data_IF_294715035461
#
_entry.id   IF_294715035461
#
_cell.length_a   1.000
_cell.length_b   1.000
_cell.length_c   1.000
_cell.angle_alpha   90.00
_cell.angle_beta   90.00
_cell.angle_gamma   90.00
#
_symmetry.space_group_name_H-M   'P 1'
#
loop_
_entity.id
_entity.type
_entity.pdbx_description
1 polymer ?
#
# COMPACT_ATOMS: atom_id res chain seq x y z
N UNK A 1 14.12 -29.25 25.27
CA UNK A 1 14.12 -27.62 25.37
C UNK A 1 12.21 -27.79 25.26
N UNK A 2 11.89 -27.67 27.05
CA UNK A 2 10.50 -27.34 27.17
C UNK A 2 9.62 -26.11 27.14
N UNK A 3 9.19 -25.98 26.21
CA UNK A 3 8.56 -24.34 26.02
C UNK A 3 7.42 -24.56 27.00
N UNK A 4 7.82 -23.76 27.84
CA UNK A 4 6.73 -23.45 29.22
C UNK A 4 6.07 -22.35 27.94
N UNK A 5 4.68 -22.51 28.16
CA UNK A 5 3.72 -21.58 27.80
C UNK A 5 3.32 -20.68 28.91
N UNK A 6 3.58 -19.38 28.73
CA UNK A 6 3.00 -18.47 29.94
C UNK A 6 2.17 -18.03 29.73
N UNK A 7 0.57 -17.98 30.35
CA UNK A 7 -0.45 -17.05 30.12
C UNK A 7 -0.04 -15.80 31.12
N UNK A 8 -0.27 -15.09 30.96
CA UNK A 8 -0.20 -13.90 31.61
C UNK A 8 -1.49 -13.19 31.27
N UNK A 9 -2.59 -13.26 32.25
CA UNK A 9 -3.37 -12.17 32.25
C UNK A 9 -3.05 -10.87 32.59
N UNK A 10 -3.17 -9.91 32.01
CA UNK A 10 -3.67 -9.05 32.77
C UNK A 10 -4.63 -8.13 31.54
N UNK A 11 -5.86 -7.92 32.44
CA UNK A 11 -7.01 -6.98 31.87
C UNK A 11 -7.06 -5.81 32.03
N UNK A 12 -6.87 -5.13 30.81
CA UNK A 12 -7.61 -3.46 30.84
C UNK A 12 -7.44 -3.78 29.38
N UNK A 13 -8.18 -3.38 28.56
CA UNK A 13 -8.33 -2.85 26.90
C UNK A 13 -7.76 -3.63 26.01
N UNK A 14 -9.11 -4.05 26.03
CA UNK A 14 -9.27 -4.79 24.71
C UNK A 14 -8.32 -5.34 23.92
N UNK A 15 -7.92 -6.76 24.69
CA UNK A 15 -6.96 -7.68 24.18
C UNK A 15 -7.05 -8.56 23.33
N UNK A 16 -6.81 -8.45 22.46
CA UNK A 16 -6.67 -9.42 20.97
C UNK A 16 -5.99 -10.39 21.39
N UNK A 17 -6.31 -10.90 21.73
CA UNK A 17 -7.07 -12.74 22.19
C UNK A 17 -5.36 -13.16 21.52
N UNK A 18 -4.09 -13.23 22.03
CA UNK A 18 -2.97 -13.59 21.98
C UNK A 18 -2.34 -14.72 22.03
N UNK A 19 -2.20 -16.09 21.02
CA UNK A 19 -1.59 -17.31 21.66
C UNK A 19 -0.06 -17.36 22.06
N UNK A 20 0.39 -16.34 21.37
CA UNK A 20 2.31 -15.95 21.16
C UNK A 20 2.78 -17.18 20.41
N UNK A 21 1.70 -17.47 19.08
CA UNK A 21 2.04 -18.74 18.30
C UNK A 21 2.71 -17.95 17.08
N UNK A 22 3.63 -18.23 16.50
CA UNK A 22 4.26 -17.96 14.92
C UNK A 22 3.31 -18.21 14.10
N UNK A 23 1.90 -19.17 14.57
CA UNK A 23 1.32 -19.49 13.01
C UNK A 23 0.41 -18.32 12.90
N UNK A 24 -0.04 -18.19 11.67
CA UNK A 24 -1.09 -17.19 11.05
C UNK A 24 -2.21 -16.80 11.99
N UNK A 25 -2.82 -15.85 12.03
CA UNK A 25 -3.88 -15.59 13.00
C UNK A 25 -5.20 -15.82 11.48
N UNK A 26 -6.30 -16.67 11.66
CA UNK A 26 -7.58 -16.38 10.48
C UNK A 26 -8.33 -15.50 10.84
N UNK A 27 -7.93 -14.48 9.54
CA UNK A 27 -9.03 -13.51 9.75
C UNK A 27 -10.29 -14.06 9.09
N UNK A 28 -11.14 -14.08 10.18
CA UNK A 28 -12.80 -14.41 9.55
C UNK A 28 -13.21 -13.48 10.30
N UNK A 29 -13.95 -12.36 9.87
CA UNK A 29 -14.34 -11.03 10.26
C UNK A 29 -15.06 -10.72 9.30
N UNK A 30 -16.10 -9.08 10.14
CA UNK A 30 -17.06 -8.88 9.72
C UNK A 30 -16.56 -7.66 9.07
N UNK A 31 -17.02 -7.15 7.59
CA UNK A 31 -16.64 -6.24 6.92
C UNK A 31 -16.94 -4.91 7.67
N UNK A 32 -16.36 -3.88 7.50
CA UNK A 32 -17.21 -2.36 7.80
C UNK A 32 -17.09 -1.44 7.07
N UNK A 33 -17.53 -0.76 6.27
CA UNK A 33 -18.09 0.52 5.30
C UNK A 33 -17.35 1.73 6.48
N UNK A 34 -17.35 2.98 5.98
CA UNK A 34 -16.19 3.86 6.32
C UNK A 34 -17.60 4.69 7.02
N UNK A 35 -18.38 4.20 7.65
CA UNK A 35 -19.27 4.55 8.67
C UNK A 35 -18.88 3.36 10.12
N UNK A 36 -18.27 2.93 10.00
CA UNK A 36 -17.70 1.91 10.94
C UNK A 36 -18.97 1.12 10.95
N UNK A 37 -20.21 0.67 10.17
CA UNK A 37 -21.57 -0.04 9.95
C UNK A 37 -21.06 -1.08 9.55
N UNK A 38 -21.71 -2.39 9.95
CA UNK A 38 -21.31 -3.89 9.19
C UNK A 38 -22.08 -4.20 8.35
N UNK A 39 -20.94 -4.15 7.40
CA UNK A 39 -21.78 -4.73 5.73
C UNK A 39 -22.61 -6.03 5.73
N UNK A 40 -23.46 -6.09 5.26
CA UNK A 40 -24.29 -7.37 4.50
C UNK A 40 -24.64 -7.33 3.08
N UNK A 41 -24.03 -8.92 2.41
CA UNK A 41 -24.29 -9.01 0.80
C UNK A 41 -25.83 -8.71 0.66
N UNK A 42 -26.44 -8.45 1.39
CA UNK A 42 -27.79 -8.40 1.40
C UNK A 42 -28.02 -6.69 1.31
N UNK A 43 -27.64 -5.83 1.95
CA UNK A 43 -27.67 -4.63 1.76
C UNK A 43 -28.03 -4.01 0.41
N UNK A 44 -28.95 -2.86 0.11
CA UNK A 44 -29.41 -2.10 -0.91
C UNK A 44 -29.92 -1.03 -1.05
N UNK A 45 -28.52 0.06 -0.90
CA UNK A 45 -27.55 -0.37 -1.76
C UNK A 45 -26.37 -0.90 -1.08
N UNK A 46 -26.04 -1.73 -1.51
CA UNK A 46 -24.52 -2.09 -0.38
C UNK A 46 -23.22 -0.91 -0.53
N UNK A 47 -22.77 -0.76 0.84
CA UNK A 47 -21.19 0.17 0.56
C UNK A 47 -20.35 -0.78 0.76
N UNK A 48 -18.90 0.05 -0.14
CA UNK A 48 -17.81 -0.73 0.06
C UNK A 48 -17.25 -0.85 1.27
N UNK A 49 -16.42 -1.59 1.95
CA UNK A 49 -15.65 -1.85 3.05
C UNK A 49 -14.62 -0.78 2.81
N UNK A 50 -14.44 -0.44 3.94
CA UNK A 50 -13.60 0.38 4.19
C UNK A 50 -11.99 -0.35 5.00
N UNK A 51 -10.57 -0.30 4.32
CA UNK A 51 -9.71 -1.30 5.20
C UNK A 51 -9.27 -0.35 6.66
N UNK A 52 -9.59 1.25 6.41
CA UNK A 52 -9.44 1.58 7.78
C UNK A 52 -10.27 1.58 9.21
N UNK A 53 -11.25 1.47 8.34
CA UNK A 53 -13.01 0.91 9.18
C UNK A 53 -12.80 -0.78 9.84
N UNK A 54 -12.76 -1.48 8.98
CA UNK A 54 -12.48 -3.07 9.37
C UNK A 54 -11.03 -3.79 9.82
N UNK A 55 -9.91 -2.90 9.17
CA UNK A 55 -8.83 -3.47 10.15
C UNK A 55 -8.64 -2.55 11.47
N UNK A 56 -8.74 -1.47 11.43
CA UNK A 56 -9.09 -0.65 12.38
C UNK A 56 -9.39 -1.14 14.05
N UNK A 57 -9.95 -1.95 13.71
CA UNK A 57 -11.41 -2.61 15.01
C UNK A 57 -10.29 -3.95 15.77
N UNK A 58 -8.78 -4.06 14.85
CA UNK A 58 -8.09 -4.99 15.83
C UNK A 58 -6.72 -4.22 15.83
N UNK A 59 -6.26 -3.86 14.61
CA UNK A 59 -5.07 -2.94 14.33
C UNK A 59 -4.95 -1.53 14.99
N UNK A 60 -3.49 -1.04 15.27
CA UNK A 60 -3.84 0.46 15.61
C UNK A 60 -3.33 1.31 13.79
N UNK A 61 -4.48 1.42 13.49
CA UNK A 61 -4.64 2.44 11.82
C UNK A 61 -3.47 3.34 11.99
N UNK A 62 -4.31 4.25 13.10
CA UNK A 62 -3.15 5.38 13.21
C UNK A 62 -1.85 5.24 13.30
N UNK A 63 -0.89 4.41 14.07
CA UNK A 63 0.28 4.15 14.11
C UNK A 63 0.93 3.37 12.80
N UNK A 64 -0.02 2.57 12.07
CA UNK A 64 0.48 2.19 10.60
C UNK A 64 0.56 3.24 9.41
N UNK A 65 -0.03 3.72 9.93
CA UNK A 65 -0.20 5.45 8.72
C UNK A 65 0.72 6.39 8.69
N UNK A 66 1.45 5.69 9.54
CA UNK A 66 2.56 6.90 9.97
C UNK A 66 4.19 6.28 8.74
N UNK A 67 4.07 4.89 8.38
CA UNK A 67 5.02 3.76 7.81
C UNK A 67 5.38 4.85 6.31
N UNK A 68 6.26 4.45 5.80
CA UNK A 68 7.14 5.29 4.44
C UNK A 68 6.06 5.47 4.05
N UNK A 69 5.10 3.95 3.00
CA UNK A 69 4.25 3.99 2.23
C UNK A 69 3.59 5.02 1.79
N UNK A 70 2.65 5.50 3.39
CA UNK A 70 1.92 6.36 3.40
C UNK A 70 1.90 7.79 3.68
N UNK A 71 3.05 8.02 5.09
CA UNK A 71 3.56 9.66 5.15
C UNK A 71 4.09 10.56 4.17
N UNK A 72 4.40 9.81 3.07
CA UNK A 72 5.16 10.57 2.16
C UNK A 72 4.80 12.41 1.84
N UNK A 73 3.56 12.53 2.03
CA UNK A 73 3.02 13.70 2.23
C UNK A 73 2.65 14.74 3.47
N UNK A 74 3.60 13.63 4.83
CA UNK A 74 3.40 14.37 5.83
C UNK A 74 4.08 15.19 6.05
N UNK A 75 3.63 16.63 6.37
CA UNK A 75 4.96 17.62 6.68
C UNK A 75 5.82 17.43 8.03
N UNK A 76 5.56 16.70 8.65
CA UNK A 76 6.20 16.17 9.79
C UNK A 76 6.82 15.12 10.02
N UNK A 77 6.55 14.20 8.85
CA UNK A 77 7.25 12.82 8.58
C UNK A 77 8.91 13.43 8.54
N UNK A 78 9.90 12.89 8.46
CA UNK A 78 11.72 13.55 8.53
C UNK A 78 11.38 12.57 6.64
N UNK A 79 12.23 13.35 5.74
CA UNK A 79 12.25 12.68 4.37
C UNK A 79 13.11 11.73 4.34
N UNK A 80 14.22 11.43 5.58
CA UNK A 80 15.08 9.99 5.69
C UNK A 80 16.26 10.28 4.17
N UNK A 81 16.07 8.91 4.11
CA UNK A 81 17.57 8.90 2.71
C UNK A 81 16.65 8.57 1.50
N UNK A 82 17.34 9.60 0.46
CA UNK A 82 16.76 9.29 -1.09
C UNK A 82 15.98 8.21 -1.23
N UNK A 83 15.23 8.10 -2.13
CA UNK A 83 14.43 6.58 -2.47
C UNK A 83 13.88 7.02 -3.83
N UNK A 84 13.13 6.28 -4.44
CA UNK A 84 12.83 6.16 -5.66
C UNK A 84 11.82 7.74 -6.49
N UNK A 85 11.87 8.44 -6.77
CA UNK A 85 10.88 9.75 -6.88
C UNK A 85 9.86 9.00 -7.74
N UNK A 86 8.96 9.46 -8.16
CA UNK A 86 7.39 9.23 -9.07
C UNK A 86 8.51 9.84 -10.14
N UNK A 87 8.13 9.06 -11.39
CA UNK A 87 8.98 9.84 -12.44
C UNK A 87 7.21 9.99 -13.39
N UNK A 88 7.62 11.47 -13.34
CA UNK A 88 6.57 11.86 -14.15
C UNK A 88 6.93 12.63 -15.82
N UNK A 89 6.35 11.37 -16.75
CA UNK A 89 6.93 11.56 -17.87
C UNK A 89 5.84 12.38 -18.98
N UNK A 90 6.69 13.25 -19.67
CA UNK A 90 5.64 13.61 -20.79
C UNK A 90 6.25 13.17 -22.47
N UNK A 91 5.25 12.09 -22.62
CA UNK A 91 5.87 11.43 -23.93
C UNK A 91 6.11 12.05 -25.48
N UNK A 92 5.29 13.39 -25.26
CA UNK A 92 5.23 14.35 -26.80
C UNK A 92 6.69 14.89 -26.68
N UNK A 93 7.20 15.14 -25.47
CA UNK A 93 8.78 15.76 -25.05
C UNK A 93 9.90 15.10 -24.95
N UNK A 94 9.26 13.93 -24.13
CA UNK A 94 10.48 13.19 -23.67
C UNK A 94 10.81 13.20 -22.58
N UNK A 95 10.43 14.56 -21.82
CA UNK A 95 10.07 15.04 -20.19
C UNK A 95 10.39 14.19 -19.32
N UNK A 96 11.04 13.92 -18.54
CA UNK A 96 11.02 13.03 -17.02
C UNK A 96 11.20 14.52 -16.18
N UNK A 97 10.09 13.97 -15.08
CA UNK A 97 10.65 14.97 -14.61
C UNK A 97 10.24 14.16 -12.63
N UNK A 98 11.56 14.26 -12.12
CA UNK A 98 11.36 12.98 -10.86
C UNK A 98 10.52 13.69 -9.50
N UNK A 99 9.55 13.52 -9.25
CA UNK A 99 8.09 13.90 -7.99
C UNK A 99 8.69 12.87 -6.90
N UNK A 100 8.51 13.95 -5.75
CA UNK A 100 8.74 13.83 -4.73
C UNK A 100 8.14 14.87 -3.79
N UNK A 101 7.37 14.18 -2.72
CA UNK A 101 6.75 15.12 -1.59
C UNK A 101 7.63 15.19 -0.13
N UNK A 102 8.66 14.72 -0.30
CA UNK A 102 9.58 14.19 0.53
C UNK A 102 11.07 15.59 0.67
N UNK A 103 10.92 16.52 -0.83
CA UNK A 103 12.27 17.53 -0.82
C UNK A 103 12.78 16.72 -0.85
N UNK A 104 13.71 15.64 -1.76
CA UNK A 104 15.06 15.34 -1.85
C UNK A 104 15.50 16.21 -2.77
N UNK A 105 16.85 16.29 -2.79
CA UNK A 105 17.64 16.90 -3.81
C UNK A 105 17.31 16.47 -5.19
N UNK A 106 17.61 17.70 -5.98
CA UNK A 106 16.77 17.31 -7.19
C UNK A 106 15.49 16.87 -7.49
N UNK A 107 14.29 16.59 -6.80
CA UNK A 107 13.33 16.52 -7.05
C UNK A 107 12.53 17.34 -7.00
N UNK A 108 10.89 17.72 -7.60
CA UNK A 108 10.11 18.42 -7.66
C UNK A 108 8.98 18.00 -6.58
N UNK A 109 8.82 19.09 -6.01
CA UNK A 109 7.62 18.51 -5.42
C UNK A 109 5.74 18.55 -5.95
N UNK A 110 5.03 17.60 -5.72
CA UNK A 110 3.82 17.48 -6.91
C UNK A 110 3.56 19.15 -7.24
N UNK A 111 3.11 20.03 -6.22
CA UNK A 111 2.67 20.82 -6.19
C UNK A 111 3.63 22.62 -7.29
N UNK A 112 4.52 21.98 -7.28
CA UNK A 112 5.87 22.87 -7.95
C UNK A 112 5.24 22.91 -9.87
N UNK A 113 5.35 21.32 -9.76
CA UNK A 113 4.50 20.95 -11.24
C UNK A 113 3.27 21.04 -11.56
N UNK A 114 2.50 21.63 -10.85
CA UNK A 114 1.30 21.70 -10.93
C UNK A 114 0.01 20.52 -10.50
N UNK A 115 0.77 19.86 -10.08
CA UNK A 115 0.09 18.41 -9.52
C UNK A 115 -0.52 18.73 -8.40
N UNK A 116 -2.11 18.82 -7.98
CA UNK A 116 -2.88 18.49 -6.84
C UNK A 116 -3.05 16.87 -6.68
N UNK A 117 -3.25 16.79 -5.01
CA UNK A 117 -3.43 15.59 -4.47
C UNK A 117 -4.07 14.78 -5.24
N UNK A 118 -5.20 15.29 -6.08
CA UNK A 118 -6.58 14.54 -6.63
C UNK A 118 -5.53 14.12 -8.36
N UNK A 119 -4.70 15.14 -9.30
CA UNK A 119 -4.18 14.80 -10.29
C UNK A 119 -2.78 13.63 -9.92
N UNK A 120 -2.73 14.10 -8.55
CA UNK A 120 -1.48 12.36 -8.11
C UNK A 120 -1.49 11.36 -8.23
N UNK A 121 -2.82 11.59 -7.22
CA UNK A 121 -3.63 10.15 -7.29
C UNK A 121 -4.14 9.17 -8.65
N UNK A 122 -4.40 10.42 -9.46
CA UNK A 122 -5.36 9.63 -10.87
C UNK A 122 -3.71 9.44 -11.57
N UNK A 123 -2.72 10.26 -11.86
CA UNK A 123 -1.79 9.84 -12.29
C UNK A 123 -0.93 8.43 -11.76
N UNK A 124 -0.49 8.91 -10.52
CA UNK A 124 0.49 7.67 -9.51
C UNK A 124 -0.05 6.21 -8.76
N UNK A 125 -1.67 6.54 -8.31
CA UNK A 125 -2.56 6.28 -7.68
C UNK A 125 -2.28 4.29 -7.78
N UNK A 126 -2.53 4.28 -9.08
CA UNK A 126 -2.53 2.86 -9.47
C UNK A 126 -1.00 1.68 -9.06
N UNK A 127 -0.06 2.67 -8.46
CA UNK A 127 1.12 2.38 -7.85
C UNK A 127 1.52 2.85 -6.62
N UNK A 128 0.24 3.04 -5.37
CA UNK A 128 0.16 3.17 -4.80
C UNK A 128 -0.53 2.74 -3.80
N UNK A 129 -0.22 2.11 -2.45
CA UNK A 129 -1.02 1.56 -1.42
C UNK A 129 -1.99 2.02 -1.09
N UNK A 130 -2.72 3.19 -1.56
CA UNK A 130 -3.66 4.82 -1.31
C UNK A 130 -2.77 5.09 0.25
N UNK A 131 -3.43 5.87 1.19
CA UNK A 131 -2.89 7.07 2.24
C UNK A 131 -2.56 7.75 1.56
N UNK A 132 -1.65 8.53 2.17
CA UNK A 132 -1.22 9.72 1.57
C UNK A 132 -1.71 11.10 1.11
N UNK A 133 -1.40 11.75 -0.04
CA UNK A 133 -2.14 12.48 -1.00
C UNK A 133 -3.74 11.88 -1.50
N UNK A 134 -3.87 10.39 -1.24
CA UNK A 134 -5.52 10.09 -1.66
C UNK A 134 -6.05 9.79 -0.34
N UNK A 135 -5.51 9.81 0.79
CA UNK A 135 -6.04 10.25 2.16
C UNK A 135 -5.85 11.21 3.01
N UNK A 136 -5.56 11.13 4.08
CA UNK A 136 -5.09 11.70 5.18
C UNK A 136 -5.00 13.71 4.06
N UNK A 137 -4.22 13.76 3.05
CA UNK A 137 -3.75 14.62 2.50
C UNK A 137 -4.52 15.14 1.34
N UNK A 138 -5.30 14.22 0.78
CA UNK A 138 -6.50 14.51 -0.34
C UNK A 138 -7.00 16.02 -0.60
N UNK A 139 -7.50 16.48 -0.01
CA UNK A 139 -8.13 17.79 0.43
C UNK A 139 -7.32 18.96 1.08
N UNK A 140 -5.70 18.89 0.85
CA UNK A 140 -4.66 19.80 1.07
C UNK A 140 -4.48 20.63 -0.16
N UNK A 141 -4.80 20.83 -0.82
CA UNK A 141 -4.58 21.84 -1.96
C UNK A 141 -6.18 21.87 -2.67
N UNK A 142 -6.64 22.83 -2.74
CA UNK A 142 -7.86 23.28 -3.65
C UNK A 142 -7.67 23.06 -5.49
N UNK A 143 -8.59 22.27 -5.75
CA UNK A 143 -8.71 21.54 -7.26
C UNK A 143 -10.36 21.70 -7.67
N UNK A 144 -10.89 22.61 -8.19
CA UNK A 144 -12.16 22.85 -8.47
C UNK A 144 -12.27 21.47 -9.35
N UNK A 145 -11.59 20.17 -9.73
CA UNK A 145 -11.54 19.53 -10.74
C UNK A 145 -11.75 18.09 -10.24
N UNK A 146 -11.39 18.13 -8.46
CA UNK A 146 -11.39 17.52 -7.86
C UNK A 146 -12.76 16.70 -7.65
N UNK A 147 -12.96 15.27 -7.79
CA UNK A 147 -14.28 14.47 -7.19
C UNK A 147 -14.18 14.05 -5.71
N UNK A 148 -13.58 14.09 -4.90
CA UNK A 148 -13.11 13.82 -3.55
C UNK A 148 -15.17 13.77 -2.84
N UNK A 149 -15.74 14.44 -2.96
CA UNK A 149 -17.15 14.34 -2.93
C UNK A 149 -18.03 12.84 -2.96
N UNK A 150 -17.72 12.73 -4.49
CA UNK A 150 -18.12 11.56 -4.97
C UNK A 150 -17.28 10.64 -5.09
N UNK A 151 -15.92 10.60 -5.48
CA UNK A 151 -15.00 9.85 -5.43
C UNK A 151 -14.74 8.81 -4.21
N UNK A 152 -15.04 9.61 -3.39
CA UNK A 152 -14.09 8.79 -1.66
C UNK A 152 -12.65 8.93 -1.69
N UNK A 153 -12.21 8.65 -0.87
CA UNK A 153 -10.78 8.93 -0.48
C UNK A 153 -10.05 7.64 -1.44
N UNK A 154 -9.17 7.37 -1.42
CA UNK A 154 -8.30 6.35 -1.57
C UNK A 154 -7.63 5.99 0.22
N UNK A 155 -7.88 5.27 0.50
CA UNK A 155 -7.64 4.61 1.79
C UNK A 155 -6.00 3.71 1.76
N UNK A 156 -5.70 3.93 2.54
CA UNK A 156 -4.80 2.66 2.81
C UNK A 156 -5.11 1.35 2.85
N UNK A 157 -5.03 0.53 1.60
CA UNK A 157 -5.22 -0.85 1.40
C UNK A 157 -4.08 -2.03 1.67
N UNK A 158 -4.89 -1.74 2.99
CA UNK A 158 -3.87 -3.51 3.80
C UNK A 158 -3.32 -4.48 2.82
N UNK A 159 -4.60 -5.13 1.99
CA UNK A 159 -4.50 -6.03 1.10
C UNK A 159 -3.52 -6.29 -0.07
N UNK A 160 -3.05 -5.13 -0.48
CA UNK A 160 -2.33 -4.79 -1.36
C UNK A 160 -0.80 -5.12 -1.09
N UNK A 161 -0.81 -5.21 0.01
CA UNK A 161 1.01 -6.19 0.44
C UNK A 161 0.35 -7.01 0.96
N UNK A 162 -0.60 -7.51 1.98
CA UNK A 162 -0.65 -8.43 3.06
C UNK A 162 -1.85 -9.99 1.93
N UNK A 163 -2.45 -9.66 1.02
CA UNK A 163 -2.75 -10.75 0.33
C UNK A 163 -2.58 -11.93 -0.10
N UNK A 164 -2.79 -12.88 0.75
CA UNK A 164 -2.33 -14.04 0.33
C UNK A 164 -3.12 -14.93 -1.30
N UNK A 165 -4.48 -13.96 -0.97
CA UNK A 165 -5.16 -14.40 -1.54
C UNK A 165 -5.15 -14.61 -3.62
N UNK A 166 -4.97 -15.35 -4.25
CA UNK A 166 -4.47 -15.47 -5.25
C UNK A 166 -5.83 -14.27 -6.26
N UNK A 167 -7.10 -13.92 -5.76
CA UNK A 167 -8.19 -13.25 -6.11
C UNK A 167 -7.60 -12.00 -6.15
N UNK A 168 -6.80 -11.35 -5.48
CA UNK A 168 -6.79 -9.85 -5.02
C UNK A 168 -5.87 -9.66 -6.53
N UNK A 169 -6.48 -8.33 -7.27
CA UNK A 169 -6.38 -8.14 -8.17
C UNK A 169 -5.63 -7.07 -8.53
N UNK A 170 -4.62 -6.43 -9.06
CA UNK A 170 -3.69 -4.87 -9.01
C UNK A 170 -4.08 -4.22 -10.18
N UNK A 171 -4.64 -4.90 -10.70
CA UNK A 171 -4.95 -4.42 -11.98
C UNK A 171 -6.45 -3.49 -12.11
N UNK A 172 -7.27 -4.69 -11.31
CA UNK A 172 -8.57 -3.93 -11.14
C UNK A 172 -8.57 -2.45 -9.57
N UNK A 173 -7.54 -2.55 -9.08
CA UNK A 173 -7.05 -1.67 -8.31
C UNK A 173 -7.04 -0.10 -8.86
N UNK A 174 -6.25 -0.44 -10.25
CA UNK A 174 -6.25 0.51 -11.28
C UNK A 174 -7.37 0.86 -12.25
N UNK A 175 -7.85 0.35 -12.47
CA UNK A 175 -9.16 0.56 -13.32
C UNK A 175 -10.28 1.15 -12.50
N UNK A 176 -10.04 0.74 -11.31
CA UNK A 176 -11.05 1.48 -10.24
C UNK A 176 -10.54 3.11 -9.77
N UNK A 177 -8.98 3.37 -10.02
CA UNK A 177 -8.41 4.55 -9.98
C UNK A 177 -8.89 5.45 -11.22
N UNK A 178 -9.18 4.73 -12.20
CA UNK A 178 -9.13 5.24 -13.66
C UNK A 178 -9.97 5.81 -14.01
N UNK A 179 -11.27 4.71 -13.47
CA UNK A 179 -13.12 4.98 -13.58
C UNK A 179 -13.26 6.06 -11.83
N UNK A 180 -12.40 6.59 -11.08
CA UNK A 180 -12.27 7.87 -10.23
C UNK A 180 -13.54 7.04 -9.06
N UNK A 181 -13.15 5.84 -9.03
CA UNK A 181 -14.32 5.11 -7.97
C UNK A 181 -13.19 4.63 -6.80
N UNK A 182 -12.00 5.91 -6.25
CA UNK A 182 -11.63 5.59 -5.36
C UNK A 182 -12.15 4.81 -3.89
N UNK A 183 -12.74 4.93 -3.65
CA UNK A 183 -13.22 4.44 -2.05
C UNK A 183 -13.85 3.29 -2.21
N UNK A 184 -14.28 2.55 -3.67
CA UNK A 184 -14.19 1.08 -4.35
C UNK A 184 -12.96 0.29 -4.27
N UNK A 185 -11.86 1.21 -4.67
CA UNK A 185 -10.62 0.50 -4.85
C UNK A 185 -10.21 -0.64 -4.29
N UNK A 186 -10.77 -0.56 -3.07
CA UNK A 186 -10.23 -2.06 -2.41
C UNK A 186 -11.45 -2.95 -2.06
N UNK A 187 -12.28 -2.67 -2.35
CA UNK A 187 -13.45 -3.78 -2.36
C UNK A 187 -13.25 -4.35 -3.60
N UNK A 188 -13.28 -3.48 -4.64
CA UNK A 188 -13.03 -4.42 -6.24
C UNK A 188 -11.48 -5.56 -6.00
N UNK A 189 -10.45 -4.74 -5.61
CA UNK A 189 -9.15 -5.12 -6.12
C UNK A 189 -8.90 -6.56 -4.65
N UNK A 190 -9.42 -6.32 -3.77
CA UNK A 190 -9.69 -7.79 -2.57
C UNK A 190 -10.66 -8.95 -3.34
N UNK A 191 -11.36 -8.64 -4.23
CA UNK A 191 -12.11 -9.68 -5.00
C UNK A 191 -13.33 -10.06 -3.74
N UNK A 192 -13.72 -9.09 -3.62
CA UNK A 192 -14.63 -9.36 -2.33
C UNK A 192 -16.14 -8.39 -2.80
N UNK A 193 -16.12 -7.84 -4.49
CA UNK A 193 -17.47 -7.41 -4.75
C UNK A 193 -17.08 -7.09 -6.05
N UNK A 194 -17.81 -6.97 -7.14
CA UNK A 194 -18.07 -6.53 -8.54
C UNK A 194 -18.34 -5.13 -8.05
N UNK A 195 -17.68 -3.61 -8.52
CA UNK A 195 -18.16 -2.20 -8.75
C UNK A 195 -18.40 -2.26 -10.34
N UNK A 196 -19.74 -1.77 -9.88
CA UNK A 196 -20.38 -1.31 -11.63
C UNK A 196 -21.02 -0.25 -11.33
N UNK A 197 -20.47 0.65 -12.67
CA UNK A 197 -20.70 2.14 -12.65
C UNK A 197 -18.86 3.24 -12.43
N UNK A 198 -18.98 4.03 -12.92
CA UNK A 198 -17.71 4.97 -12.94
C UNK A 198 -18.04 6.50 -12.52
N UNK A 199 -17.69 7.10 -11.79
CA UNK A 199 -17.35 8.03 -11.27
C UNK A 199 -17.21 9.16 -11.86
N UNK A 200 -16.25 8.64 -13.34
CA UNK A 200 -15.53 9.91 -13.99
C UNK A 200 -16.56 10.15 -15.06
N UNK A 201 -17.61 9.28 -15.05
CA UNK A 201 -18.83 8.70 -16.06
C UNK A 201 -19.99 9.68 -15.47
N UNK A 202 -19.97 10.36 -13.53
CA UNK A 202 -20.84 11.30 -13.50
C UNK A 202 -20.75 12.46 -14.27
N UNK A 203 -22.21 13.55 -14.01
CA UNK A 203 -22.08 14.77 -14.08
C UNK A 203 -21.15 15.49 -13.47
N UNK A 204 -20.89 16.78 -13.63
CA UNK A 204 -19.73 17.42 -12.51
C UNK A 204 -20.42 17.27 -11.33
N UNK A 205 -19.34 17.59 -10.07
CA UNK A 205 -19.64 17.48 -8.66
C UNK A 205 -20.42 17.90 -8.06
N UNK A 206 -21.12 18.99 -8.36
CA UNK A 206 -22.40 19.62 -7.73
C UNK A 206 -23.41 19.24 -8.54
N UNK A 207 -23.97 18.70 -10.00
CA UNK A 207 -24.62 18.37 -10.25
C UNK A 207 -24.99 16.89 -9.95
N UNK A 208 -24.45 16.18 -10.21
CA UNK A 208 -24.35 14.30 -8.74
C UNK A 208 -24.78 14.58 -7.66
N UNK A 209 -24.34 15.54 -6.94
CA UNK A 209 -24.98 15.73 -5.78
C UNK A 209 -25.96 16.68 -5.09
N UNK A 210 -26.23 17.34 -6.17
CA UNK A 210 -28.00 17.94 -6.18
C UNK A 210 -28.88 17.08 -6.84
N UNK A 211 -28.64 15.72 -7.42
CA UNK A 211 -29.61 14.18 -8.05
C UNK A 211 -29.03 13.37 -6.98
N UNK A 212 -28.04 13.32 -5.93
CA UNK A 212 -28.19 12.45 -5.20
C UNK A 212 -29.29 12.48 -3.93
N UNK A 213 -30.03 11.24 -3.72
CA UNK A 213 -30.71 10.64 -2.48
C UNK A 213 -30.09 11.46 -1.47
N UNK A 214 -30.16 12.38 -0.10
CA UNK A 214 -29.49 12.56 0.82
C UNK A 214 -28.71 11.16 1.59
N UNK A 215 -29.66 10.42 1.45
CA UNK A 215 -29.42 8.78 2.08
C UNK A 215 -28.48 8.13 1.29
N UNK A 216 -28.14 8.38 -0.13
CA UNK A 216 -27.27 7.65 -0.42
C UNK A 216 -25.96 7.78 -0.69
N UNK A 217 -25.24 6.69 -0.69
CA UNK A 217 -24.15 7.30 -0.15
C UNK A 217 -23.15 7.45 -1.56
N UNK A 218 -23.86 7.41 -2.69
CA UNK A 218 -23.43 7.95 -4.08
C UNK A 218 -24.48 8.67 -4.75
N UNK A 219 -24.45 9.35 -5.78
CA UNK A 219 -25.50 10.04 -6.92
C UNK A 219 -25.62 8.58 -7.60
N UNK A 220 -27.47 9.10 -7.89
CA UNK A 220 -27.91 8.03 -8.82
C UNK A 220 -27.17 8.43 -10.62
N UNK A 221 -26.62 7.05 -10.55
CA UNK A 221 -25.84 6.21 -11.95
C UNK A 221 -24.55 5.99 -11.53
N UNK A 222 -24.26 6.18 -10.31
CA UNK A 222 -22.81 6.42 -9.78
C UNK A 222 -22.34 4.76 -9.53
N UNK A 223 -21.43 5.07 -9.10
CA UNK A 223 -20.67 3.22 -9.09
C UNK A 223 -21.69 2.62 -7.54
N UNK A 224 -21.86 1.27 -7.70
CA UNK A 224 -22.63 0.56 -7.14
C UNK A 224 -21.75 -1.07 -6.52
N UNK A 225 -21.87 -1.18 -5.42
CA UNK A 225 -21.16 -2.65 -4.93
C UNK A 225 -22.18 -3.89 -4.82
N UNK A 226 -21.66 -4.89 -5.74
CA UNK A 226 -22.11 -5.85 -5.75
C UNK A 226 -21.34 -7.11 -4.98
N UNK A 227 -21.15 -7.53 -3.87
CA UNK A 227 -20.81 -8.16 -3.06
C UNK A 227 -21.25 -10.24 -3.64
N UNK A 228 -20.24 -10.83 -3.61
CA UNK A 228 -20.29 -11.92 -3.50
C UNK A 228 -20.38 -12.68 -2.30
N UNK A 229 -21.77 -13.08 -2.46
CA UNK A 229 -22.13 -13.50 -1.03
C UNK A 229 -21.26 -14.81 -0.87
N UNK A 230 -20.64 -15.58 -1.74
CA UNK A 230 -20.06 -17.13 -1.02
C UNK A 230 -19.03 -16.88 -0.18
N UNK A 231 -18.83 -15.80 -0.72
CA UNK A 231 -17.94 -14.93 0.49
C UNK A 231 -18.11 -14.80 1.78
N UNK A 232 -18.84 -14.72 1.96
CA UNK A 232 -19.30 -14.46 3.45
C UNK A 232 -19.99 -15.98 4.23
N UNK A 233 -19.56 -15.94 5.69
CA UNK A 233 -20.42 -17.38 6.13
C UNK A 233 -21.40 -17.33 6.93
N UNK A 234 -22.45 -17.97 7.37
CA UNK A 234 -23.73 -17.79 7.68
C UNK A 234 -23.58 -16.58 8.90
N UNK A 235 -22.79 -15.80 9.31
CA UNK A 235 -22.60 -14.79 10.30
C UNK A 235 -22.19 -13.76 9.80
N UNK A 236 -22.56 -13.70 8.67
CA UNK A 236 -21.49 -12.69 7.95
C UNK A 236 -20.39 -12.15 7.91
N UNK A 237 -19.56 -13.02 8.11
CA UNK A 237 -18.21 -12.71 8.06
C UNK A 237 -17.04 -13.34 6.97
N UNK A 238 -16.25 -12.78 6.35
CA UNK A 238 -15.44 -12.95 5.40
C UNK A 238 -14.09 -13.68 6.32
N UNK A 239 -13.88 -14.47 5.32
CA UNK A 239 -12.32 -15.40 5.44
C UNK A 239 -11.14 -14.38 4.57
N UNK A 240 -10.22 -13.30 4.96
CA UNK A 240 -9.12 -12.63 4.65
C UNK A 240 -7.90 -13.28 4.84
N UNK A 241 -7.50 -14.14 3.83
CA UNK A 241 -6.25 -14.57 3.79
C UNK A 241 -5.09 -13.56 4.01
N UNK A 242 -4.65 -13.36 5.29
CA UNK A 242 -3.50 -12.47 5.10
C UNK A 242 -2.49 -13.05 5.50
N UNK A 243 -1.13 -12.77 5.05
CA UNK A 243 0.33 -13.03 4.86
C UNK A 243 0.65 -11.85 6.06
N UNK A 244 0.92 -12.32 7.41
CA UNK A 244 2.51 -11.57 7.79
C UNK A 244 3.36 -11.28 7.24
N UNK A 245 4.04 -12.04 6.46
CA UNK A 245 5.31 -11.49 5.12
C UNK A 245 4.54 -11.38 3.98
N UNK A 246 4.04 -10.08 3.56
CA UNK A 246 3.63 -10.10 2.25
C UNK A 246 4.79 -10.65 0.93
N UNK A 247 4.03 -11.45 0.20
CA UNK A 247 4.95 -12.01 -0.82
C UNK A 247 5.56 -11.07 -1.95
N UNK A 248 7.06 -11.55 -2.37
CA UNK A 248 8.04 -10.81 -3.15
C UNK A 248 6.70 -9.89 -4.39
N UNK A 249 5.75 -10.65 -4.99
CA UNK A 249 4.85 -10.29 -5.69
C UNK A 249 4.32 -9.31 -6.17
N UNK A 250 3.58 -8.70 -4.55
CA UNK A 250 3.37 -7.30 -3.82
C UNK A 250 4.15 -6.39 -4.21
N UNK A 251 5.36 -6.36 -3.71
CA UNK A 251 6.31 -5.25 -3.81
C UNK A 251 6.56 -4.64 -5.17
N UNK A 252 6.17 -6.05 -6.26
CA UNK A 252 6.64 -5.93 -7.79
C UNK A 252 5.15 -5.27 -8.11
N UNK A 253 4.41 -5.00 -7.75
CA UNK A 253 3.56 -3.97 -7.96
C UNK A 253 3.82 -2.78 -8.33
N UNK A 254 4.49 -2.14 -7.51
CA UNK A 254 4.86 -0.85 -7.29
C UNK A 254 6.71 -0.91 -7.62
N UNK A 255 7.53 -1.50 -7.02
CA UNK A 255 8.52 -2.22 -7.54
C UNK A 255 9.32 -2.19 -8.32
N UNK A 256 9.08 -2.22 -9.57
CA UNK A 256 9.58 -2.99 -10.43
C UNK A 256 9.86 -1.72 -11.72
N UNK A 257 11.02 -2.18 -12.35
CA UNK A 257 11.50 -0.99 -13.44
C UNK A 257 11.46 -1.90 -14.50
N UNK A 258 11.09 -1.14 -15.48
CA UNK A 258 10.74 -1.46 -17.21
C UNK A 258 11.34 -0.86 -17.66
N UNK A 259 12.49 -0.58 -18.82
CA UNK A 259 12.78 0.54 -19.91
C UNK A 259 11.40 0.85 -20.66
N UNK A 260 11.51 2.17 -20.68
CA UNK A 260 10.43 2.81 -21.09
C UNK A 260 10.23 2.70 -22.82
N UNK A 261 9.19 2.27 -23.76
CA UNK A 261 8.88 2.40 -25.07
C UNK A 261 9.29 0.42 -25.86
N UNK A 262 9.07 0.67 -27.13
CA UNK A 262 8.55 -0.60 -27.64
C UNK A 262 9.81 -1.39 -27.53
N UNK A 263 10.88 -1.25 -27.59
CA UNK A 263 12.38 -1.52 -27.44
C UNK A 263 12.91 -1.58 -26.06
N UNK A 264 12.27 -1.98 -25.27
CA UNK A 264 12.88 -1.90 -24.09
C UNK A 264 12.89 -3.21 -23.90
N UNK A 265 13.74 -3.64 -22.75
CA UNK A 265 14.38 -4.86 -22.04
C UNK A 265 13.11 -5.40 -22.06
N UNK A 266 12.72 -7.06 -22.74
CA UNK A 266 12.04 -8.37 -22.11
C UNK A 266 12.01 -8.33 -21.17
N UNK A 267 10.94 -8.52 -19.92
CA UNK A 267 11.25 -8.83 -18.43
C UNK A 267 11.86 -10.42 -18.56
N UNK A 268 11.82 -11.16 -19.51
CA UNK A 268 12.12 -13.07 -19.48
C UNK A 268 13.64 -12.85 -19.61
N UNK A 269 14.05 -11.76 -19.78
CA UNK A 269 15.43 -11.55 -20.75
C UNK A 269 16.49 -11.50 -19.15
N UNK A 270 15.91 -10.92 -17.82
CA UNK A 270 16.48 -10.80 -17.01
C UNK A 270 16.22 -11.87 -15.83
N UNK A 271 17.33 -11.99 -15.09
CA UNK A 271 17.67 -12.53 -13.93
C UNK A 271 16.84 -12.20 -12.99
N UNK A 272 16.22 -12.86 -11.33
CA UNK A 272 15.85 -11.78 -10.41
C UNK A 272 17.01 -11.62 -9.39
N UNK A 273 16.69 -10.92 -8.69
CA UNK A 273 18.04 -10.67 -7.73
C UNK A 273 18.70 -11.48 -7.33
N UNK A 274 19.62 -11.70 -6.79
CA UNK A 274 20.87 -12.56 -6.17
C UNK A 274 20.19 -13.11 -5.06
N UNK A 275 19.48 -11.71 -4.31
CA UNK A 275 18.67 -12.49 -2.90
C UNK A 275 17.54 -13.23 -2.66
N UNK A 276 16.88 -12.99 -3.84
CA UNK A 276 15.54 -13.63 -4.35
C UNK A 276 16.32 -15.06 -4.55
N UNK A 277 17.19 -14.64 -5.50
CA UNK A 277 17.71 -16.26 -5.84
C UNK A 277 18.09 -17.07 -4.70
N UNK A 278 18.52 -16.67 -3.74
CA UNK A 278 19.22 -16.81 -2.54
C UNK A 278 18.00 -17.14 -1.46
N UNK A 279 16.96 -17.24 -1.78
CA UNK A 279 15.92 -17.40 -1.57
C UNK A 279 15.24 -16.56 -0.19
N UNK A 280 15.96 -15.44 -0.79
CA UNK A 280 15.48 -13.68 0.58
C UNK A 280 14.10 -13.63 0.11
N UNK A 281 13.58 -12.98 1.09
CA UNK A 281 12.56 -12.17 0.46
C UNK A 281 12.66 -10.37 0.53
N UNK A 282 11.73 -9.64 -0.26
CA UNK A 282 12.30 -8.15 0.37
C UNK A 282 12.02 -7.64 1.95
N UNK A 283 10.84 -8.41 2.43
CA UNK A 283 11.05 -8.11 3.64
C UNK A 283 11.86 -8.60 4.66
N UNK A 284 13.00 -9.56 4.18
CA UNK A 284 14.01 -9.86 5.24
C UNK A 284 15.09 -8.87 5.15
N UNK A 285 15.03 -7.73 4.57
CA UNK A 285 15.87 -6.86 4.72
C UNK A 285 15.33 -5.28 5.29
N UNK A 286 13.86 -5.31 4.21
CA UNK A 286 13.11 -4.19 4.67
C UNK A 286 11.84 -4.82 5.63
N UNK A 287 12.68 -5.04 6.70
CA UNK A 287 11.63 -5.21 7.83
C UNK A 287 11.13 -3.67 8.61
N UNK A 288 10.09 -4.14 9.51
CA UNK A 288 8.85 -3.33 10.03
C UNK A 288 8.26 -3.92 11.32
N UNK A 289 8.03 -3.03 12.30
CA UNK A 289 7.10 -2.98 13.16
C UNK A 289 5.78 -2.72 13.04
N UNK A 290 5.07 -2.60 14.20
CA UNK A 290 3.37 -2.08 13.94
C UNK A 290 3.37 -0.64 13.29
N UNK A 291 4.57 0.51 13.32
CA UNK A 291 4.22 1.79 12.77
C UNK A 291 4.65 1.52 10.78
N UNK A 292 4.84 0.15 10.60
CA UNK A 292 5.56 0.25 8.80
C UNK A 292 6.43 1.02 9.00
N UNK A 293 7.24 1.40 9.71
CA UNK A 293 8.64 2.13 9.30
C UNK A 293 9.70 1.04 8.60
N UNK A 294 9.33 0.96 7.51
CA UNK A 294 10.21 0.12 7.47
C UNK A 294 11.67 0.51 7.10
N UNK A 295 12.66 -0.46 7.10
CA UNK A 295 13.98 -0.47 6.81
C UNK A 295 14.21 -0.23 5.49
N UNK A 296 15.29 0.57 5.47
CA UNK A 296 16.02 0.99 4.22
C UNK A 296 17.54 0.67 3.98
N UNK A 297 17.52 -0.57 4.45
CA UNK A 297 18.84 -1.21 4.41
C UNK A 297 20.40 -0.18 4.25
N UNK A 298 20.15 0.39 5.22
CA UNK A 298 20.88 1.10 6.12
C UNK A 298 21.82 1.09 7.28
N UNK A 299 23.13 1.59 7.53
CA UNK A 299 23.64 1.41 8.73
C UNK A 299 22.96 2.44 10.17
N UNK A 300 22.00 3.86 9.47
CA UNK A 300 21.30 4.38 10.62
C UNK A 300 19.99 3.67 10.49
N UNK A 301 19.55 2.82 9.82
CA UNK A 301 18.50 2.45 10.16
C UNK A 301 18.07 1.58 11.80
N UNK A 302 18.70 2.41 12.69
CA UNK A 302 18.54 2.33 14.13
C UNK A 302 18.89 0.60 14.62
N UNK A 303 17.61 -0.38 15.27
CA UNK A 303 17.63 -1.63 15.51
C UNK A 303 18.06 -2.40 14.23
N UNK A 304 17.61 -1.42 13.03
CA UNK A 304 17.88 -2.70 11.84
C UNK A 304 18.95 -2.38 11.08
N UNK A 305 20.03 -2.00 11.61
CA UNK A 305 21.49 -1.66 11.14
C UNK A 305 22.11 -2.73 10.03
N UNK A 306 22.22 -3.52 11.58
CA UNK A 306 22.31 -5.53 10.96
C UNK A 306 21.70 -5.73 9.61
N UNK A 307 21.11 -5.16 8.93
CA UNK A 307 20.08 -5.45 7.66
C UNK A 307 20.79 -4.75 6.65
N UNK A 308 21.86 -3.62 6.65
CA UNK A 308 22.32 -2.69 5.88
C UNK A 308 22.99 -4.46 4.95
N UNK A 309 23.64 -3.99 4.06
CA UNK A 309 24.44 -5.14 3.02
C UNK A 309 25.53 -5.55 3.72
N UNK A 310 26.37 -4.77 4.16
CA UNK A 310 27.31 -3.83 5.39
C UNK A 310 27.55 -5.50 6.85
N UNK A 311 26.15 -4.96 7.21
CA UNK A 311 25.37 -5.52 8.55
C UNK A 311 25.50 -7.14 7.68
N UNK A 312 24.61 -7.28 6.80
CA UNK A 312 24.74 -9.13 6.50
C UNK A 312 25.95 -9.55 6.31
N UNK A 313 26.69 -9.25 5.61
CA UNK A 313 27.53 -9.40 4.67
C UNK A 313 28.93 -9.78 5.72
N UNK A 314 28.90 -8.72 6.77
CA UNK A 314 30.26 -8.63 7.81
C UNK A 314 30.10 -9.83 8.92
N UNK A 315 28.99 -9.89 8.67
CA UNK A 315 28.10 -11.14 9.89
C UNK A 315 27.75 -12.41 9.99
N UNK A 316 27.61 -12.55 8.56
CA UNK A 316 27.19 -13.60 7.70
C UNK A 316 25.57 -14.02 8.09
N UNK A 317 24.90 -12.90 8.43
CA UNK A 317 23.70 -13.11 9.17
C UNK A 317 22.45 -13.65 7.42
N UNK A 318 21.78 -14.09 7.70
CA UNK A 318 20.84 -14.93 6.76
C UNK A 318 21.85 -15.79 5.67
N UNK A 319 22.71 -16.15 6.37
CA UNK A 319 23.53 -17.32 5.27
C UNK A 319 24.36 -16.54 4.05
N UNK A 320 24.53 -14.65 4.96
CA UNK A 320 24.97 -14.03 3.42
C UNK A 320 26.78 -14.28 3.28
N UNK A 321 27.37 -14.36 2.10
CA UNK A 321 28.80 -14.94 2.06
C UNK A 321 29.47 -13.82 2.49
N UNK A 322 30.49 -14.16 3.28
CA UNK A 322 31.43 -13.04 3.88
C UNK A 322 32.37 -13.08 2.83
N UNK A 323 32.51 -12.42 2.34
CA UNK A 323 33.51 -11.82 1.72
C UNK A 323 35.01 -11.50 2.53
N UNK A 324 35.90 -12.41 2.05
CA UNK A 324 37.38 -12.32 2.85
C UNK A 324 38.09 -11.19 2.18
N UNK A 325 37.47 -10.85 1.12
CA UNK A 325 38.43 -9.53 0.77
C UNK A 325 40.09 -9.27 0.36
N UNK A 326 40.67 -10.72 0.35
CA UNK A 326 42.14 -10.65 0.27
C UNK A 326 42.58 -10.35 -0.89
N UNK A 327 43.70 -9.41 -1.14
CA UNK A 327 44.00 -8.72 -1.97
C UNK A 327 43.04 -7.55 -2.40
N UNK A 328 41.70 -6.84 -1.63
CA UNK A 328 40.95 -5.45 -2.05
C UNK A 328 41.64 -4.58 -1.15
N UNK A 329 41.55 -3.29 -2.02
CA UNK A 329 41.74 -2.16 -1.17
C UNK A 329 40.53 -1.82 -0.04
N UNK A 330 40.95 -1.50 1.25
CA UNK A 330 39.57 -1.17 1.72
C UNK A 330 38.72 -0.01 1.57
N UNK A 331 38.81 0.68 0.33
CA UNK A 331 37.49 1.16 0.09
C UNK A 331 36.87 0.61 -0.97
N UNK A 332 37.11 -0.21 -1.26
CA UNK A 332 36.17 -0.75 -2.48
C UNK A 332 34.30 -1.14 -2.30
N UNK A 333 34.63 -1.26 -0.42
CA UNK A 333 33.03 -1.27 0.24
C UNK A 333 32.46 0.12 0.52
N UNK A 334 33.14 0.98 0.21
CA UNK A 334 32.88 2.14 0.33
C UNK A 334 32.04 2.78 -0.60
N UNK A 335 32.05 2.25 -1.67
CA UNK A 335 31.36 2.77 -2.81
C UNK A 335 30.06 1.47 -3.46
N UNK A 336 30.11 0.71 -2.45
CA UNK A 336 29.44 -0.77 -2.94
C UNK A 336 28.24 -0.42 -1.74
N UNK A 337 27.18 0.47 -2.25
CA UNK A 337 25.90 0.53 -1.66
C UNK A 337 25.05 -0.09 -2.54
N UNK A 338 24.51 -1.47 -2.42
CA UNK A 338 23.59 -1.72 -3.06
C UNK A 338 22.19 -0.94 -3.36
N UNK A 339 22.22 -0.13 -4.23
CA UNK A 339 21.24 0.88 -5.34
C UNK A 339 20.25 -0.44 -5.69
#
# INVERSE_FOLDING_TARGET
MTVLAAASALFADGIVLSTGSRAPYVHRISLYDADAEIISPKDEPAKPYSPSATCGKCHDHGRISCGWHFSEADPKAAPGRLGAPWILTDLRTGTQLPISSRQWPATYRPAEVGLTPWQFVLTFGRYTPGGGLGDKFAESQKDPKARWKVSGKLEIDCMICHSGDPRHDAMEWANQIEEQNLKWAPVAAAGLAVVRGSVKKLPDTRDALAEADPDADTPKGGPKVIYDAQRFDQDGRVLLQIKRKPPVERCYLCHFSREAGEKGRQIWRSDPDVHLAAGLTCTDCHRNGLDHAMARGVEDDGENKTLSCRGCHESGRLAAPRLRHRGLPALHLQKLTCT
#
